data_IF_674890437235
#
_entry.id   IF_674890437235
#
_cell.length_a   1.000
_cell.length_b   1.000
_cell.length_c   1.000
_cell.angle_alpha   90.00
_cell.angle_beta   90.00
_cell.angle_gamma   90.00
#
_symmetry.space_group_name_H-M   'P 1'
#
loop_
_entity.id
_entity.type
_entity.pdbx_description
1 polymer ?
#
# COMPACT_ATOMS: atom_id res chain seq x y z
N UNK A 1 -0.12 7.74 3.23
CA UNK A 1 -1.51 7.08 3.71
C UNK A 1 -0.86 5.27 3.41
N UNK A 2 -0.48 4.50 4.51
CA UNK A 2 -0.40 2.82 4.24
C UNK A 2 -1.71 2.21 3.01
N UNK A 3 -1.60 1.94 1.85
CA UNK A 3 -2.51 0.87 1.44
C UNK A 3 -2.71 -0.40 2.45
N UNK A 4 -1.87 -0.57 2.50
CA UNK A 4 -1.77 -2.05 3.54
C UNK A 4 -2.13 -2.10 4.79
N UNK A 5 -2.13 -0.80 5.40
CA UNK A 5 -2.92 -0.47 6.72
C UNK A 5 -4.74 -0.27 6.19
N UNK A 6 -4.77 0.15 4.99
CA UNK A 6 -6.53 0.50 4.52
C UNK A 6 -6.68 -0.65 4.74
N UNK A 7 -6.16 -2.08 3.67
CA UNK A 7 -7.09 -3.27 3.49
C UNK A 7 -6.96 -3.72 4.74
N UNK A 8 -6.54 -3.61 5.69
CA UNK A 8 -6.44 -4.38 7.05
C UNK A 8 -7.23 -4.04 7.85
N UNK A 9 -7.71 -2.14 7.87
CA UNK A 9 -8.50 -1.72 8.77
C UNK A 9 -9.97 -2.18 7.81
N UNK A 10 -10.25 -2.14 6.48
CA UNK A 10 -11.39 -2.33 6.12
C UNK A 10 -11.83 -3.91 6.33
N UNK A 11 -10.97 -4.88 6.36
CA UNK A 11 -11.01 -6.27 6.34
C UNK A 11 -11.52 -6.39 7.97
N UNK A 12 -10.97 -6.11 9.27
CA UNK A 12 -11.37 -5.85 10.62
C UNK A 12 -12.73 -5.43 10.60
N UNK A 13 -13.16 -3.89 10.05
CA UNK A 13 -14.19 -3.31 10.31
C UNK A 13 -15.74 -4.17 9.63
N UNK A 14 -15.21 -4.74 9.06
CA UNK A 14 -16.11 -5.13 7.77
C UNK A 14 -16.72 -6.62 8.46
N UNK A 15 -15.86 -7.21 9.03
CA UNK A 15 -15.77 -8.13 9.93
C UNK A 15 -16.77 -8.04 10.97
N UNK A 16 -16.49 -6.71 11.84
CA UNK A 16 -17.41 -6.38 12.78
C UNK A 16 -19.12 -5.78 12.53
N UNK A 17 -18.70 -5.63 11.42
CA UNK A 17 -20.45 -5.51 10.60
C UNK A 17 -21.62 -6.30 10.51
N UNK A 18 -20.40 -7.59 9.79
CA UNK A 18 -21.58 -8.51 9.37
C UNK A 18 -21.36 -10.16 10.22
N UNK A 19 -22.46 -10.67 10.41
CA UNK A 19 -22.34 -12.07 10.83
C UNK A 19 -21.96 -13.42 10.21
N UNK A 20 -21.89 -12.60 8.70
CA UNK A 20 -21.01 -13.68 8.02
C UNK A 20 -19.86 -13.62 7.75
N UNK A 21 -18.44 -13.89 8.56
CA UNK A 21 -17.46 -13.28 9.00
C UNK A 21 -16.45 -14.21 7.91
N UNK A 22 -17.29 -15.33 6.90
CA UNK A 22 -15.79 -16.30 6.84
C UNK A 22 -16.25 -16.21 5.50
N UNK A 23 -17.30 -15.97 4.19
CA UNK A 23 -17.15 -16.07 3.26
C UNK A 23 -17.32 -14.58 2.56
N UNK A 24 -17.50 -13.34 2.89
CA UNK A 24 -17.85 -11.97 2.25
C UNK A 24 -16.19 -11.13 2.79
N UNK A 25 -15.68 -11.38 3.69
CA UNK A 25 -14.51 -10.60 4.44
C UNK A 25 -13.42 -11.55 4.38
N UNK A 26 -13.22 -11.42 3.56
CA UNK A 26 -11.39 -12.40 3.43
C UNK A 26 -10.11 -11.73 2.54
N UNK A 27 -8.97 -11.94 2.58
CA UNK A 27 -7.71 -10.85 2.39
C UNK A 27 -8.03 -10.66 0.37
N UNK A 28 -8.40 -11.77 -0.22
CA UNK A 28 -8.79 -11.50 -1.65
C UNK A 28 -10.03 -10.68 -1.95
N UNK A 29 -10.73 -10.06 -0.92
CA UNK A 29 -11.73 -9.17 -1.18
C UNK A 29 -11.08 -8.02 -1.13
N UNK A 30 -10.27 -7.43 0.09
CA UNK A 30 -9.95 -5.84 0.25
C UNK A 30 -8.33 -5.98 -0.56
N UNK A 31 -8.06 -6.81 -1.05
CA UNK A 31 -6.98 -6.61 -2.30
C UNK A 31 -7.54 -6.39 -3.48
N UNK A 32 -8.67 -7.15 -3.75
CA UNK A 32 -9.36 -6.39 -4.96
C UNK A 32 -9.94 -5.20 -4.99
N UNK A 33 -10.57 -4.93 -3.99
CA UNK A 33 -10.99 -3.74 -3.53
C UNK A 33 -9.74 -2.58 -3.77
N UNK A 34 -8.73 -2.51 -3.27
CA UNK A 34 -7.53 -2.22 -3.19
C UNK A 34 -6.46 -2.09 -4.80
N UNK A 35 -7.34 -2.76 -5.20
CA UNK A 35 -6.80 -2.71 -6.92
C UNK A 35 -7.82 -2.46 -8.24
N UNK A 36 -8.37 -3.86 -8.96
CA UNK A 36 -9.05 -3.94 -9.67
C UNK A 36 -10.41 -3.38 -9.58
N UNK A 37 -11.25 -3.03 -7.94
CA UNK A 37 -12.13 -2.61 -8.08
C UNK A 37 -12.53 -0.98 -7.72
N UNK A 38 -11.11 -1.11 -7.19
CA UNK A 38 -10.52 0.90 -7.29
C UNK A 38 -10.64 1.19 -8.27
N UNK A 39 -9.91 0.70 -9.69
CA UNK A 39 -9.73 0.96 -10.84
C UNK A 39 -10.76 0.91 -11.74
N UNK A 40 -11.69 0.37 -11.86
CA UNK A 40 -12.93 0.15 -11.84
C UNK A 40 -13.83 1.65 -11.22
N UNK A 41 -14.05 1.76 -10.02
CA UNK A 41 -14.71 2.52 -9.52
C UNK A 41 -13.99 3.87 -10.20
N UNK A 42 -13.37 4.38 -10.48
CA UNK A 42 -12.64 5.41 -11.19
C UNK A 42 -12.80 5.32 -12.67
N UNK A 43 -13.17 4.21 -13.42
CA UNK A 43 -13.32 4.08 -14.76
C UNK A 43 -11.86 3.81 -15.52
N UNK A 44 -10.71 2.96 -14.75
CA UNK A 44 -9.70 3.22 -15.19
C UNK A 44 -9.28 1.60 -15.04
N UNK A 45 -9.87 0.83 -14.96
CA UNK A 45 -9.48 -0.98 -14.57
C UNK A 45 -8.94 -1.43 -16.26
N UNK A 46 -9.22 -0.77 -17.37
CA UNK A 46 -8.99 -0.86 -18.99
C UNK A 46 -7.38 -0.38 -18.65
N UNK A 47 -6.98 0.22 -17.78
CA UNK A 47 -5.55 0.78 -18.09
C UNK A 47 -5.01 0.60 -16.65
N UNK A 48 -5.60 -0.07 -15.75
CA UNK A 48 -4.57 -0.14 -14.32
C UNK A 48 -5.28 -1.05 -13.43
N UNK A 49 -5.00 -1.57 -12.37
CA UNK A 49 -5.57 -2.39 -11.20
C UNK A 49 -5.28 -3.80 -11.50
N UNK A 50 -4.98 -4.11 -12.41
CA UNK A 50 -4.81 -5.75 -12.92
C UNK A 50 -3.21 -6.13 -13.65
N UNK A 51 -2.06 -7.27 -13.41
CA UNK A 51 -0.74 -7.13 -14.12
C UNK A 51 -1.79 -7.96 -15.73
N UNK A 52 -2.20 -7.32 -16.44
CA UNK A 52 -2.29 -7.62 -18.26
C UNK A 52 -1.28 -7.01 -19.35
N UNK A 53 -1.37 -7.97 -19.93
CA UNK A 53 -1.42 -7.27 -21.43
C UNK A 53 -1.64 -6.09 -22.10
N UNK A 54 -1.22 -5.11 -22.53
CA UNK A 54 -1.79 -3.59 -22.73
C UNK A 54 -2.33 -2.98 -21.28
N UNK A 55 -2.34 -3.06 -20.26
CA UNK A 55 -2.22 -2.11 -19.07
C UNK A 55 -0.72 -1.42 -19.05
N UNK A 56 -1.50 -0.64 -17.95
CA UNK A 56 0.32 0.20 -17.46
C UNK A 56 1.00 -0.76 -16.63
N UNK A 57 2.33 -0.87 -16.60
CA UNK A 57 2.97 -1.57 -15.66
C UNK A 57 3.11 -0.73 -14.20
N UNK A 58 2.14 -0.88 -13.70
CA UNK A 58 2.23 -0.52 -12.31
C UNK A 58 2.67 -1.52 -11.39
N UNK A 59 3.28 -1.68 -10.40
CA UNK A 59 3.51 -3.05 -9.58
C UNK A 59 4.06 -2.51 -8.31
N UNK A 60 4.12 -3.25 -7.40
CA UNK A 60 4.53 -3.78 -6.19
C UNK A 60 5.27 -4.43 -5.88
N UNK A 61 6.04 -4.60 -5.35
CA UNK A 61 6.89 -5.93 -4.62
C UNK A 61 7.52 -5.74 -3.33
N UNK A 62 7.11 -6.62 -2.06
CA UNK A 62 6.87 -7.37 -1.60
C UNK A 62 8.20 -8.05 -0.93
N UNK A 63 9.35 -7.88 -0.63
CA UNK A 63 10.19 -8.64 0.46
C UNK A 63 9.84 -9.58 1.49
N UNK A 64 9.41 -11.03 1.22
CA UNK A 64 9.46 -11.83 1.89
C UNK A 64 10.14 -12.96 2.90
N UNK A 65 11.31 -12.75 2.76
CA UNK A 65 12.76 -12.87 3.85
C UNK A 65 12.43 -12.65 4.72
N UNK A 66 11.61 -11.68 5.11
CA UNK A 66 11.37 -11.12 6.23
C UNK A 66 11.03 -11.82 7.48
N UNK A 67 11.42 -11.77 8.67
CA UNK A 67 10.75 -12.85 9.69
C UNK A 67 9.81 -13.13 9.89
N UNK A 68 8.43 -11.85 9.89
CA UNK A 68 7.02 -11.60 10.18
C UNK A 68 6.39 -12.25 9.24
N UNK A 69 6.79 -11.76 8.19
CA UNK A 69 6.00 -12.40 6.45
C UNK A 69 6.70 -14.10 6.26
N UNK A 70 7.04 -14.76 7.18
CA UNK A 70 7.55 -16.16 7.05
C UNK A 70 6.75 -16.74 8.25
N UNK A 71 5.57 -17.94 8.02
CA UNK A 71 5.54 -18.80 6.64
C UNK A 71 5.06 -18.20 5.15
N UNK A 72 5.65 -18.22 4.16
CA UNK A 72 4.98 -17.38 2.74
C UNK A 72 3.97 -18.05 2.22
N UNK A 73 3.41 -19.16 2.92
CA UNK A 73 2.37 -20.14 2.69
C UNK A 73 0.86 -19.43 1.85
N UNK A 74 1.06 -18.29 2.57
CA UNK A 74 -0.27 -17.84 1.91
C UNK A 74 0.26 -16.37 1.84
N UNK A 75 0.89 -16.06 0.51
CA UNK A 75 1.30 -14.78 0.27
C UNK A 75 0.40 -13.71 0.85
N UNK A 76 -0.86 -14.09 0.18
CA UNK A 76 -1.90 -12.55 -0.16
C UNK A 76 -2.48 -12.53 1.59
N UNK A 77 -2.78 -13.13 2.40
CA UNK A 77 -2.73 -13.37 3.52
C UNK A 77 -1.95 -12.84 4.87
N UNK A 78 -0.47 -12.68 4.01
CA UNK A 78 0.83 -12.47 4.42
C UNK A 78 0.56 -10.86 4.55
N UNK A 79 0.58 -10.18 3.17
CA UNK A 79 -0.19 -9.07 2.74
C UNK A 79 -0.54 -8.01 3.61
N UNK A 80 -2.06 -8.60 4.14
CA UNK A 80 -3.10 -8.06 3.93
C UNK A 80 -3.39 -7.92 5.74
N UNK A 81 -2.64 -9.25 6.30
CA UNK A 81 -2.84 -9.39 7.41
C UNK A 81 -1.67 -8.94 8.48
N UNK A 82 -0.30 -9.01 7.80
CA UNK A 82 0.73 -8.16 8.45
C UNK A 82 1.98 -7.47 7.77
N UNK A 83 1.82 -7.65 6.24
CA UNK A 83 2.60 -6.86 6.05
C UNK A 83 2.75 -5.42 6.53
N UNK A 84 3.84 -4.46 6.50
CA UNK A 84 3.59 -2.69 6.24
C UNK A 84 4.35 -2.44 5.39
N UNK A 85 3.71 -1.16 5.05
CA UNK A 85 4.38 -0.01 4.05
C UNK A 85 6.36 -0.23 3.94
N UNK A 86 6.69 -0.42 5.12
CA UNK A 86 8.12 -0.77 5.25
C UNK A 86 8.80 -2.15 4.40
N UNK A 87 7.88 -3.09 4.18
CA UNK A 87 7.80 -4.62 3.65
C UNK A 87 7.65 -3.97 2.17
N UNK A 88 7.59 -3.39 1.61
CA UNK A 88 7.23 -2.76 0.01
C UNK A 88 8.95 -2.72 -0.31
N UNK A 89 9.12 -3.40 -0.94
CA UNK A 89 10.88 -3.30 -1.61
C UNK A 89 11.06 -2.84 -3.01
N UNK A 90 10.00 -2.44 -4.25
CA UNK A 90 10.14 -1.82 -5.12
C UNK A 90 8.66 -1.53 -5.50
N UNK A 91 8.57 -0.58 -6.03
CA UNK A 91 7.26 0.35 -7.01
C UNK A 91 7.62 0.62 -7.91
N UNK A 92 6.85 0.29 -9.14
CA UNK A 92 7.10 0.88 -10.38
C UNK A 92 5.27 1.02 -10.98
N UNK A 93 5.21 2.87 -11.50
CA UNK A 93 4.59 3.35 -11.95
C UNK A 93 4.83 3.66 -13.15
N UNK A 94 3.85 3.13 -14.11
CA UNK A 94 3.62 3.26 -15.28
C UNK A 94 5.15 3.16 -15.90
N UNK A 95 5.57 1.93 -15.69
CA UNK A 95 6.93 1.72 -16.18
C UNK A 95 8.36 1.98 -15.05
N UNK A 96 7.78 3.15 -14.52
CA UNK A 96 8.83 3.77 -14.18
C UNK A 96 9.45 3.24 -12.72
N UNK A 97 10.40 3.08 -12.27
CA UNK A 97 11.22 2.71 -10.96
C UNK A 97 10.95 3.82 -9.59
N UNK A 98 9.57 3.79 -8.86
CA UNK A 98 9.46 5.06 -8.27
C UNK A 98 10.17 4.54 -6.35
N UNK A 99 10.27 3.30 -6.46
CA UNK A 99 10.62 2.82 -5.01
C UNK A 99 11.97 1.91 -5.41
N UNK A 100 12.63 1.85 -4.78
CA UNK A 100 13.99 0.75 -5.04
C UNK A 100 14.61 0.52 -3.55
N UNK A 101 14.72 -1.03 -3.57
CA UNK A 101 15.41 -1.66 -2.29
C UNK A 101 14.46 -0.26 -1.00
N UNK A 102 13.25 -0.64 -1.31
CA UNK A 102 12.64 0.47 -0.02
C UNK A 102 12.88 1.78 -0.21
N UNK A 103 13.86 2.44 -0.73
CA UNK A 103 13.97 3.93 -1.06
C UNK A 103 13.52 4.86 -2.00
N UNK A 104 12.68 5.64 -2.03
CA UNK A 104 12.41 6.67 -2.85
C UNK A 104 13.59 6.73 -4.14
N UNK A 105 13.37 6.55 -5.64
CA UNK A 105 14.28 6.85 -6.22
C UNK A 105 14.46 8.30 -7.21
N UNK A 106 13.23 9.17 -6.90
CA UNK A 106 13.09 10.48 -7.60
C UNK A 106 13.12 11.65 -6.69
N UNK A 107 13.14 11.63 -5.12
CA UNK A 107 13.06 12.13 -4.34
C UNK A 107 14.19 11.76 -3.44
N UNK A 108 15.34 12.91 -2.73
CA UNK A 108 15.71 12.59 -1.33
C UNK A 108 15.14 13.27 -0.16
N UNK A 109 15.17 11.76 0.35
CA UNK A 109 14.36 11.60 1.57
C UNK A 109 14.33 12.69 2.72
N UNK A 110 16.28 12.46 2.97
CA UNK A 110 16.80 12.90 3.97
C UNK A 110 16.55 14.82 3.46
N UNK A 111 16.34 14.95 2.51
CA UNK A 111 15.92 16.50 2.30
C UNK A 111 14.79 16.85 2.48
N UNK A 112 13.70 15.91 2.16
CA UNK A 112 12.33 16.16 2.32
C UNK A 112 12.12 15.86 4.14
N UNK A 113 12.85 15.04 4.72
CA UNK A 113 12.69 15.06 6.06
C UNK A 113 13.30 16.25 7.10
N UNK A 114 14.48 16.59 6.58
CA UNK A 114 15.09 18.03 7.01
C UNK A 114 13.72 19.26 6.88
N UNK A 115 13.69 19.34 5.72
CA UNK A 115 12.54 20.72 5.25
C UNK A 115 11.37 20.51 6.22
N UNK A 116 10.85 19.39 6.23
CA UNK A 116 9.27 19.11 7.05
C UNK A 116 9.41 19.43 8.37
N UNK A 117 10.66 18.97 8.87
CA UNK A 117 10.88 19.22 10.48
C UNK A 117 10.60 20.79 10.22
N UNK A 118 11.92 21.33 9.52
CA UNK A 118 11.80 23.06 9.62
C UNK A 118 10.47 23.65 9.15
N UNK A 119 9.83 23.14 8.18
CA UNK A 119 8.48 23.51 8.27
C UNK A 119 7.29 23.53 9.03
N UNK A 120 7.71 22.28 9.73
CA UNK A 120 6.42 22.03 11.02
C UNK A 120 6.86 22.94 12.47
N UNK A 121 8.10 23.20 12.95
CA UNK A 121 8.81 23.97 13.85
C UNK A 121 8.04 25.42 13.78
N UNK A 122 8.55 26.07 12.31
CA UNK A 122 8.07 27.78 12.13
C UNK A 122 6.71 27.87 12.16
N UNK A 123 5.88 26.37 11.73
CA UNK A 123 4.20 26.51 12.00
C UNK A 123 3.99 26.36 13.47
N UNK A 124 4.77 25.89 14.40
CA UNK A 124 4.92 25.89 15.54
C UNK A 124 4.49 26.90 16.33
N UNK A 125 6.00 27.68 15.97
CA UNK A 125 6.16 28.79 16.95
C UNK A 125 5.46 30.20 17.06
N UNK A 126 5.20 29.98 15.45
CA UNK A 126 3.53 31.19 15.01
C UNK A 126 2.03 30.52 15.63
N UNK A 127 2.00 29.34 16.06
CA UNK A 127 0.76 29.34 16.83
C UNK A 127 1.06 29.50 18.33
N UNK A 128 1.94 29.40 18.92
CA UNK A 128 2.48 30.04 20.29
C UNK A 128 2.68 31.31 20.70
N UNK A 129 2.44 31.97 19.66
CA UNK A 129 2.43 33.48 19.42
C UNK A 129 0.98 34.44 19.51
#
# INVERSE_FOLDING_TARGET
ADMVEVMRWALAIGRLQEDAVTDFWQPHHVFRMATLEGARAMGLDHEIGSLEIGKRADLVGFDFRRAHLTPDINPLGNVVHVAQGRDVDFVIVDGRVVVEGGRATLVDEEVIRREGARAARQLWARAQA
#
